data_IF_571066073712
#
_entry.id   IF_571066073712
#
_cell.length_a   1.000
_cell.length_b   1.000
_cell.length_c   1.000
_cell.angle_alpha   90.00
_cell.angle_beta   90.00
_cell.angle_gamma   90.00
#
_symmetry.space_group_name_H-M   'P 1'
#
loop_
_entity.id
_entity.type
_entity.pdbx_description
1 polymer ?
#
# COMPACT_ATOMS: atom_id res chain seq x y z
N UNK A 1 -10.61 -14.11 9.45
CA UNK A 1 -11.50 -13.87 8.60
C UNK A 1 -12.53 -13.78 9.51
N UNK A 2 -13.19 -12.36 9.22
CA UNK A 2 -14.37 -11.97 10.12
C UNK A 2 -15.65 -13.04 8.88
N UNK A 3 -16.33 -13.88 10.10
CA UNK A 3 -17.57 -14.37 9.19
C UNK A 3 -18.97 -13.70 9.22
N UNK A 4 -18.85 -12.80 10.24
CA UNK A 4 -20.11 -11.75 10.03
C UNK A 4 -19.82 -10.88 8.87
N UNK A 5 -18.61 -10.54 8.39
CA UNK A 5 -18.73 -9.45 7.38
C UNK A 5 -18.91 -10.29 5.87
N UNK A 6 -18.21 -11.93 5.95
CA UNK A 6 -18.48 -12.27 4.59
C UNK A 6 -20.07 -13.11 4.28
N UNK A 7 -20.60 -13.44 5.70
CA UNK A 7 -21.83 -13.69 5.82
C UNK A 7 -22.81 -12.26 4.88
N UNK A 8 -22.44 -11.22 5.67
CA UNK A 8 -23.32 -9.53 5.26
C UNK A 8 -22.86 -8.94 3.61
N UNK A 9 -21.57 -9.56 3.38
CA UNK A 9 -21.61 -9.44 1.77
C UNK A 9 -22.21 -10.42 0.90
N UNK A 10 -22.13 -11.47 1.74
CA UNK A 10 -23.18 -12.24 0.59
C UNK A 10 -24.76 -12.21 0.62
N UNK A 11 -25.25 -11.80 1.79
CA UNK A 11 -26.56 -11.67 1.52
C UNK A 11 -26.92 -9.94 0.74
N UNK A 12 -26.16 -9.51 0.98
CA UNK A 12 -26.19 -7.75 0.14
C UNK A 12 -26.30 -8.43 -1.34
N UNK A 13 -25.01 -8.85 -1.88
CA UNK A 13 -24.67 -9.53 -2.77
C UNK A 13 -26.26 -10.15 -3.29
N UNK A 14 -27.11 -11.01 -3.39
CA UNK A 14 -28.24 -12.30 -2.97
C UNK A 14 -29.20 -10.98 -3.54
N UNK A 15 -29.31 -9.83 -2.74
CA UNK A 15 -30.29 -9.11 -2.22
C UNK A 15 -30.60 -8.13 -3.62
N UNK A 16 -29.35 -7.67 -4.16
CA UNK A 16 -29.18 -6.91 -5.25
C UNK A 16 -29.15 -5.33 -4.16
N UNK A 17 -28.28 -5.76 -3.46
CA UNK A 17 -28.58 -4.37 -2.35
C UNK A 17 -27.47 -3.08 -3.19
N UNK A 18 -27.74 -1.70 -3.22
CA UNK A 18 -27.19 -0.58 -3.32
C UNK A 18 -26.84 0.32 -1.65
N UNK A 19 -25.73 0.43 -1.40
CA UNK A 19 -25.84 1.77 -0.29
C UNK A 19 -24.13 1.33 0.33
N UNK A 20 -23.74 1.60 1.14
CA UNK A 20 -22.49 1.36 2.15
C UNK A 20 -22.71 0.36 3.19
N UNK A 21 -21.80 -0.73 3.19
CA UNK A 21 -21.63 -1.17 3.95
C UNK A 21 -19.75 -0.75 4.89
N UNK A 22 -19.90 -0.17 6.28
CA UNK A 22 -18.94 0.24 6.93
C UNK A 22 -18.39 -1.14 7.95
N UNK A 23 -17.53 -1.33 8.48
CA UNK A 23 -16.63 -2.26 8.82
C UNK A 23 -15.38 -1.68 9.84
N UNK A 24 -15.14 -1.52 10.72
CA UNK A 24 -13.95 -0.75 11.25
C UNK A 24 -13.64 0.99 10.86
N UNK A 25 -12.51 0.57 10.30
CA UNK A 25 -12.31 1.82 9.72
C UNK A 25 -12.02 1.84 8.22
N UNK A 26 -12.67 1.34 7.44
CA UNK A 26 -13.23 0.84 6.19
C UNK A 26 -14.55 0.55 6.02
N UNK A 27 -14.74 0.55 4.61
CA UNK A 27 -16.59 0.49 4.02
C UNK A 27 -15.83 -0.23 2.50
N UNK A 28 -17.73 -0.26 2.19
CA UNK A 28 -17.55 -0.88 0.56
C UNK A 28 -18.74 -0.01 0.19
N UNK A 29 -18.42 0.53 -1.09
CA UNK A 29 -20.13 0.89 -1.94
C UNK A 29 -20.36 -0.43 -2.81
N UNK A 30 -21.73 -0.74 -2.74
CA UNK A 30 -22.69 -1.67 -3.08
C UNK A 30 -23.22 -0.67 -3.92
N UNK A 31 -23.58 -1.25 -5.60
CA UNK A 31 -24.23 -0.60 -6.79
C UNK A 31 -24.92 -2.09 -6.80
N UNK A 32 -26.20 -2.26 -6.99
CA UNK A 32 -26.91 -3.60 -7.75
C UNK A 32 -26.61 -5.10 -7.12
N UNK A 33 -25.61 -4.94 -5.55
CA UNK A 33 -25.29 -6.24 -5.46
C UNK A 33 -23.91 -6.40 -5.62
N UNK A 34 -23.15 -5.60 -6.53
CA UNK A 34 -21.90 -5.83 -6.91
C UNK A 34 -21.10 -4.39 -6.11
N UNK A 35 -19.56 -4.78 -5.59
CA UNK A 35 -18.81 -3.58 -5.04
C UNK A 35 -18.59 -2.69 -6.26
N UNK A 36 -18.36 -1.41 -6.15
CA UNK A 36 -18.17 -0.34 -6.87
C UNK A 36 -17.38 0.51 -6.35
N UNK A 37 -16.83 0.38 -5.27
CA UNK A 37 -15.81 1.06 -4.45
C UNK A 37 -15.48 0.78 -2.97
N UNK A 38 -14.12 0.90 -2.22
CA UNK A 38 -14.21 0.46 -1.08
C UNK A 38 -12.79 1.40 -0.95
N UNK A 39 -12.81 1.50 0.72
CA UNK A 39 -11.98 2.24 1.03
C UNK A 39 -11.66 1.87 2.67
N UNK A 40 -10.12 1.99 2.87
CA UNK A 40 -9.97 1.47 4.21
C UNK A 40 -8.47 2.86 4.74
N UNK A 41 -8.52 3.20 6.18
CA UNK A 41 -7.30 3.90 6.45
C UNK A 41 -5.85 3.55 6.19
N UNK A 42 -6.35 1.96 6.49
CA UNK A 42 -5.01 0.99 6.65
C UNK A 42 -3.98 0.79 5.47
N UNK A 43 -5.23 1.49 4.04
CA UNK A 43 -4.28 1.47 2.62
C UNK A 43 -4.12 2.33 1.82
N UNK A 44 -3.54 2.70 0.84
CA UNK A 44 -3.20 4.02 0.03
C UNK A 44 -4.35 4.61 -0.11
N UNK A 45 -5.32 3.86 -0.59
CA UNK A 45 -6.81 4.72 -1.34
C UNK A 45 -6.61 4.85 -2.60
N UNK A 46 -7.63 4.75 -3.13
CA UNK A 46 -7.88 5.08 -4.90
C UNK A 46 -7.53 6.80 -5.02
N UNK A 47 -8.30 7.35 -4.47
CA UNK A 47 -7.58 9.17 -4.84
C UNK A 47 -6.24 9.25 -4.91
N UNK A 48 -5.38 8.06 -3.68
CA UNK A 48 -3.84 8.68 -3.79
C UNK A 48 -3.81 7.62 -5.27
N UNK A 49 -3.86 6.15 -5.53
CA UNK A 49 -3.16 5.67 -6.33
C UNK A 49 -3.35 6.58 -7.91
N UNK A 50 -4.83 7.14 -8.19
CA UNK A 50 -4.63 7.42 -9.28
C UNK A 50 -4.00 9.07 -9.65
N UNK A 51 -3.63 9.66 -8.27
CA UNK A 51 -2.55 10.62 -9.02
C UNK A 51 -1.15 10.17 -8.99
N UNK A 52 -1.02 8.97 -8.26
CA UNK A 52 0.33 8.52 -8.46
C UNK A 52 1.07 8.01 -9.54
N UNK A 53 0.03 7.50 -9.82
CA UNK A 53 -0.50 6.73 -11.49
C UNK A 53 -0.39 7.75 -12.55
N UNK A 54 -1.06 8.74 -12.25
CA UNK A 54 -0.72 10.45 -13.45
C UNK A 54 -2.00 10.16 -13.92
N UNK A 55 -3.08 9.33 -13.40
CA UNK A 55 -4.37 8.92 -14.82
C UNK A 55 -5.52 10.75 -14.03
N UNK A 56 -5.18 11.02 -12.64
CA UNK A 56 -5.58 11.92 -12.56
C UNK A 56 -5.26 13.12 -11.67
N UNK A 57 -5.85 14.13 -11.69
CA UNK A 57 -5.34 14.84 -10.52
C UNK A 57 -5.95 15.02 -9.27
N UNK A 58 -5.28 15.94 -8.61
CA UNK A 58 -6.35 15.51 -7.08
C UNK A 58 -7.58 16.13 -6.98
N UNK A 59 -7.17 17.51 -7.68
CA UNK A 59 -8.90 18.74 -8.36
C UNK A 59 -9.85 17.22 -9.13
N UNK A 60 -9.44 17.08 -9.96
CA UNK A 60 -10.13 15.96 -10.78
C UNK A 60 -10.71 15.39 -9.87
N UNK A 61 -10.26 14.27 -8.76
CA UNK A 61 -10.64 13.04 -8.43
C UNK A 61 -11.29 14.08 -7.43
N UNK A 62 -11.79 15.40 -6.88
CA UNK A 62 -12.35 16.25 -6.00
C UNK A 62 -14.03 16.33 -7.00
N UNK A 63 -13.65 16.36 -7.78
CA UNK A 63 -14.86 17.08 -9.13
C UNK A 63 -15.80 16.24 -9.11
N UNK A 64 -15.01 14.47 -9.45
CA UNK A 64 -15.38 13.55 -9.88
C UNK A 64 -16.17 13.10 -8.43
N UNK A 65 -15.94 13.17 -7.32
CA UNK A 65 -16.58 12.67 -5.79
C UNK A 65 -18.16 13.60 -5.86
N UNK A 66 -17.72 15.40 -5.72
CA UNK A 66 -18.94 16.40 -6.23
C UNK A 66 -20.01 15.59 -7.42
N UNK A 67 -19.65 14.96 -8.32
CA UNK A 67 -20.87 14.43 -9.30
C UNK A 67 -20.62 14.96 -10.51
N UNK A 68 -19.49 15.13 -10.76
CA UNK A 68 -18.83 15.80 -12.19
C UNK A 68 -17.69 14.59 -12.90
N UNK A 69 -17.75 12.91 -12.76
CA UNK A 69 -16.88 11.49 -12.56
C UNK A 69 -16.37 12.08 -14.77
N UNK A 70 -17.16 12.77 -15.63
CA UNK A 70 -16.99 11.98 -16.78
C UNK A 70 -15.81 11.50 -17.73
N UNK A 71 -14.73 12.86 -17.11
CA UNK A 71 -13.68 12.51 -18.06
C UNK A 71 -12.87 11.44 -17.29
N UNK A 72 -12.84 11.24 -16.15
CA UNK A 72 -12.22 9.69 -15.52
C UNK A 72 -12.72 8.35 -15.57
N UNK A 73 -14.35 8.95 -15.48
CA UNK A 73 -14.80 6.81 -16.48
C UNK A 73 -14.27 6.34 -17.68
N UNK A 74 -14.02 7.55 -18.37
CA UNK A 74 -13.54 6.95 -19.87
C UNK A 74 -11.67 6.56 -19.56
N UNK A 75 -11.07 6.58 -18.77
CA UNK A 75 -9.83 6.31 -18.07
C UNK A 75 -9.78 5.15 -18.30
N UNK A 76 -9.16 3.87 -18.57
CA UNK A 76 -9.29 2.29 -18.62
C UNK A 76 -8.62 1.96 -17.76
N UNK A 77 -7.24 3.11 -16.81
CA UNK A 77 -6.84 2.91 -16.07
C UNK A 77 -7.43 3.31 -14.79
N UNK A 78 -8.38 4.03 -14.95
CA UNK A 78 -9.10 3.85 -13.34
C UNK A 78 -9.58 2.60 -12.77
N UNK A 79 -10.23 2.04 -13.77
CA UNK A 79 -10.67 0.73 -13.66
C UNK A 79 -9.58 -0.08 -12.94
N UNK A 80 -8.33 -0.92 -13.52
CA UNK A 80 -7.51 -1.47 -12.78
C UNK A 80 -6.97 -0.83 -11.40
N UNK A 81 -6.64 -0.01 -11.38
CA UNK A 81 -6.68 0.84 -10.02
C UNK A 81 -7.51 0.93 -9.16
N UNK A 82 -9.32 0.87 -9.37
CA UNK A 82 -9.96 0.65 -8.82
C UNK A 82 -10.12 -0.68 -7.82
N UNK A 83 -9.70 -1.46 -8.55
CA UNK A 83 -10.25 -3.03 -9.10
C UNK A 83 -8.91 -3.39 -7.72
N UNK A 84 -7.35 -2.39 -7.87
CA UNK A 84 -6.58 -3.12 -6.98
C UNK A 84 -6.90 -2.13 -5.31
N UNK A 85 -7.79 -0.98 -5.80
CA UNK A 85 -7.30 -0.54 -4.43
C UNK A 85 -9.24 -1.19 -3.74
N UNK A 86 -9.69 -1.92 -4.03
CA UNK A 86 -10.72 -2.71 -3.34
C UNK A 86 -10.38 -4.14 -3.36
N UNK A 87 -9.63 -5.00 -4.10
CA UNK A 87 -9.23 -5.86 -3.11
C UNK A 87 -7.92 -5.33 -2.26
N UNK A 88 -7.41 -4.41 -2.28
CA UNK A 88 -5.91 -4.03 -1.00
C UNK A 88 -7.35 -3.63 -0.04
N UNK A 89 -7.97 -2.86 0.27
CA UNK A 89 -9.17 -2.55 1.38
C UNK A 89 -9.62 -3.79 1.72
N UNK A 90 -10.42 -4.39 1.12
CA UNK A 90 -11.10 -5.99 1.10
C UNK A 90 -10.17 -6.80 2.38
N UNK A 91 -9.00 -6.62 1.60
CA UNK A 91 -7.89 -7.81 2.12
C UNK A 91 -7.68 -7.31 3.83
N UNK A 92 -7.48 -6.31 4.41
CA UNK A 92 -7.92 -5.44 5.48
C UNK A 92 -9.02 -5.60 6.45
N UNK A 93 -10.14 -5.53 6.01
CA UNK A 93 -11.86 -5.25 6.53
C UNK A 93 -11.50 -6.45 6.48
N UNK A 94 -11.59 -7.61 5.88
CA UNK A 94 -11.56 -9.23 5.98
C UNK A 94 -10.94 -9.83 6.87
N UNK A 95 -9.80 -9.21 7.08
CA UNK A 95 -8.96 -9.78 8.49
C UNK A 95 -9.75 -9.17 9.61
N UNK A 96 -10.44 -8.28 9.63
CA UNK A 96 -10.94 -7.61 10.85
C UNK A 96 -11.83 -8.58 11.37
N UNK A 97 -11.72 -8.09 13.18
CA UNK A 97 -13.13 -8.50 13.85
C UNK A 97 -14.10 -7.68 14.15
N UNK A 98 -14.13 -6.34 13.05
CA UNK A 98 -15.36 -5.40 13.28
C UNK A 98 -16.54 -6.00 12.77
N UNK A 99 -17.81 -5.09 13.43
CA UNK A 99 -19.46 -5.89 13.15
C UNK A 99 -19.31 -4.56 11.70
N UNK A 100 -20.05 -5.51 11.15
CA UNK A 100 -20.64 -4.70 9.62
C UNK A 100 -22.06 -4.22 9.84
N UNK A 101 -21.72 -2.56 9.00
CA UNK A 101 -23.03 -2.04 9.24
C UNK A 101 -23.46 -1.43 7.93
N UNK A 102 -25.00 -1.87 7.41
CA UNK A 102 -25.08 -1.54 6.07
C UNK A 102 -25.72 -0.34 6.29
N UNK A 103 -25.84 0.54 5.55
CA UNK A 103 -26.77 1.55 4.98
C UNK A 103 -27.26 1.75 3.60
N UNK A 104 -28.43 1.82 3.14
CA UNK A 104 -28.82 2.39 1.87
C UNK A 104 -28.28 3.96 1.75
N UNK A 105 -27.84 4.12 -0.13
CA UNK A 105 -26.75 4.93 -0.16
C UNK A 105 -27.67 5.63 -1.77
N UNK A 106 -27.27 6.19 -2.34
CA UNK A 106 -27.63 6.18 -3.99
C UNK A 106 -25.84 5.59 -4.42
N UNK A 107 -25.96 5.15 -5.66
CA UNK A 107 -24.40 4.39 -6.58
C UNK A 107 -23.54 4.97 -6.31
N UNK A 108 -22.65 4.45 -5.90
CA UNK A 108 -21.05 5.10 -6.16
C UNK A 108 -20.90 5.53 -7.72
N UNK A 109 -20.39 6.87 -7.70
CA UNK A 109 -19.70 6.94 -9.39
C UNK A 109 -19.19 6.41 -10.04
N UNK A 110 -18.29 5.53 -9.44
CA UNK A 110 -17.13 4.34 -9.67
C UNK A 110 -18.31 3.16 -10.42
N UNK A 111 -19.33 2.79 -10.00
CA UNK A 111 -20.48 1.76 -10.27
C UNK A 111 -20.39 1.23 -11.86
N UNK A 112 -20.22 2.44 -12.54
CA UNK A 112 -20.22 2.35 -14.70
C UNK A 112 -18.59 1.81 -14.48
N UNK A 113 -17.48 1.57 -14.05
CA UNK A 113 -16.64 1.27 -14.49
C UNK A 113 -15.58 0.02 -13.05
N UNK A 114 -16.07 -0.21 -11.81
CA UNK A 114 -16.17 -1.06 -11.48
C UNK A 114 -16.71 -1.52 -10.56
N UNK A 115 -17.11 -3.60 -10.79
CA UNK A 115 -18.19 -4.54 -10.55
C UNK A 115 -17.44 -5.18 -10.37
N UNK A 116 -17.19 -5.40 -9.23
CA UNK A 116 -16.81 -6.80 -8.17
C UNK A 116 -18.01 -7.59 -7.08
N UNK A 117 -17.82 -9.04 -7.63
CA UNK A 117 -19.16 -9.95 -6.82
C UNK A 117 -18.52 -10.00 -5.79
N UNK A 118 -19.24 -9.54 -4.48
CA UNK A 118 -18.55 -9.76 -2.96
C UNK A 118 -17.87 -11.27 -2.82
N UNK A 119 -18.69 -12.09 -3.37
CA UNK A 119 -18.16 -13.67 -3.09
C UNK A 119 -16.73 -13.77 -3.74
N UNK A 120 -15.85 -12.92 -5.45
CA UNK A 120 -15.06 -12.93 -4.83
C UNK A 120 -14.17 -12.10 -4.34
N UNK A 121 -14.22 -11.01 -3.68
CA UNK A 121 -13.49 -10.85 -2.40
C UNK A 121 -13.14 -11.52 -1.64
N UNK A 122 -13.92 -12.32 -1.19
CA UNK A 122 -14.07 -13.69 0.19
C UNK A 122 -13.00 -14.55 -0.62
N UNK A 123 -13.23 -15.18 -1.88
CA UNK A 123 -12.48 -16.08 -2.43
C UNK A 123 -11.32 -15.77 -2.65
N UNK A 124 -10.85 -14.34 -2.49
CA UNK A 124 -9.66 -13.59 -2.95
C UNK A 124 -8.81 -13.61 -1.58
N UNK A 125 -9.55 -12.77 -0.90
CA UNK A 125 -9.45 -12.85 0.85
C UNK A 125 -8.94 -14.11 1.57
N UNK A 126 -9.57 -15.56 1.37
CA UNK A 126 -9.29 -16.97 1.58
C UNK A 126 -7.67 -17.15 0.54
N UNK A 127 -7.72 -16.90 -0.23
CA UNK A 127 -6.57 -17.36 -1.34
C UNK A 127 -5.00 -16.97 -0.70
N UNK A 128 -5.08 -15.15 -0.54
CA UNK A 128 -4.47 -14.86 -0.37
C UNK A 128 -4.27 -14.74 1.32
N UNK A 129 -4.70 -15.52 1.76
CA UNK A 129 -5.00 -15.64 3.52
C UNK A 129 -3.85 -16.91 3.92
N UNK A 130 -4.34 -18.27 2.86
CA UNK A 130 -3.82 -19.80 2.42
C UNK A 130 -1.79 -18.98 2.70
N UNK A 131 -1.76 -18.13 1.81
CA UNK A 131 -0.64 -17.71 1.38
C UNK A 131 0.29 -16.59 2.54
N UNK A 132 -0.24 -16.63 3.48
CA UNK A 132 0.07 -15.81 4.61
C UNK A 132 1.07 -16.98 5.43
N UNK A 133 2.22 -17.03 5.03
CA UNK A 133 3.60 -17.49 5.24
C UNK A 133 4.53 -16.41 6.15
N UNK A 134 4.59 -16.59 7.52
CA UNK A 134 5.20 -15.77 7.88
C UNK A 134 4.65 -14.42 8.95
N UNK A 135 5.83 -13.97 9.87
CA UNK A 135 5.54 -13.25 11.47
C UNK A 135 4.38 -11.97 10.77
N UNK A 136 4.00 -11.67 9.66
CA UNK A 136 3.62 -10.19 9.48
C UNK A 136 1.73 -11.01 9.26
N UNK A 137 0.82 -10.57 10.27
CA UNK A 137 -0.66 -11.11 9.97
C UNK A 137 -0.92 -9.56 9.71
N UNK A 138 -2.52 -9.14 9.55
CA UNK A 138 -2.54 -8.22 8.48
C UNK A 138 -3.21 -6.94 9.03
N UNK A 139 -3.02 -7.25 10.39
CA UNK A 139 -3.25 -5.88 12.12
C UNK A 139 -1.90 -5.57 12.05
N UNK A 140 -1.10 -5.97 11.47
CA UNK A 140 0.20 -5.34 12.03
C UNK A 140 0.85 -4.76 10.94
N UNK A 141 -0.07 -4.34 9.45
CA UNK A 141 0.21 -3.67 8.67
C UNK A 141 0.58 -2.18 8.68
N UNK A 142 -0.42 -1.60 9.76
CA UNK A 142 -0.22 -0.39 9.77
C UNK A 142 0.22 -0.11 11.58
N UNK A 143 -0.08 -0.97 12.27
CA UNK A 143 0.75 -1.04 13.65
C UNK A 143 2.41 -1.00 14.19
N UNK A 144 2.59 -1.58 13.16
CA UNK A 144 4.52 -1.71 13.30
C UNK A 144 5.54 -1.36 12.44
N UNK A 145 6.21 -0.57 12.69
CA UNK A 145 7.17 0.24 11.93
C UNK A 145 7.81 -1.27 10.99
N UNK A 146 8.46 -1.16 9.96
CA UNK A 146 9.14 -1.39 9.17
C UNK A 146 10.78 -1.46 9.46
N UNK A 147 11.29 -2.53 10.23
CA UNK A 147 12.77 -2.08 10.78
C UNK A 147 13.55 -2.95 9.55
N UNK A 148 14.42 -2.17 8.81
CA UNK A 148 15.59 -2.80 8.35
C UNK A 148 16.72 -4.04 9.45
N UNK A 149 17.56 -5.12 8.50
CA UNK A 149 18.36 -5.54 9.45
C UNK A 149 19.91 -5.19 9.72
N UNK A 150 19.96 -4.33 10.69
CA UNK A 150 21.22 -3.32 10.94
C UNK A 150 22.45 -3.78 10.44
N UNK A 151 22.87 -5.76 9.85
CA UNK A 151 24.20 -5.94 9.32
C UNK A 151 23.66 -6.99 8.18
N UNK A 152 23.55 -6.96 7.08
CA UNK A 152 23.58 -8.39 6.22
C UNK A 152 24.60 -8.77 5.99
N UNK A 153 25.08 -9.91 6.31
CA UNK A 153 26.21 -10.81 6.02
C UNK A 153 26.51 -11.48 4.62
N UNK A 154 25.93 -11.25 4.04
CA UNK A 154 25.92 -11.38 2.12
C UNK A 154 25.95 -10.21 1.48
N UNK A 155 27.28 -10.70 0.54
CA UNK A 155 28.28 -9.82 -0.45
C UNK A 155 27.13 -9.53 -1.70
N UNK A 156 26.08 -10.20 -2.21
CA UNK A 156 25.22 -9.79 -3.17
C UNK A 156 23.77 -10.86 -2.89
N UNK A 157 23.21 -9.45 -3.12
CA UNK A 157 21.31 -10.12 -2.47
C UNK A 157 20.54 -9.43 -4.58
N UNK A 158 20.00 -10.06 -4.70
CA UNK A 158 19.10 -10.06 -5.84
C UNK A 158 17.54 -9.99 -5.66
N UNK A 159 17.26 -8.75 -5.35
CA UNK A 159 16.24 -8.09 -5.20
C UNK A 159 15.08 -7.66 -6.68
N UNK A 160 13.96 -7.67 -6.54
CA UNK A 160 12.75 -7.09 -7.09
C UNK A 160 13.16 -5.62 -6.89
N UNK A 161 12.76 -4.78 -7.98
CA UNK A 161 12.30 -3.33 -7.86
C UNK A 161 11.97 -2.71 -6.78
N UNK A 162 10.78 -3.83 -6.53
CA UNK A 162 9.36 -3.17 -5.64
C UNK A 162 10.24 -3.69 -3.94
N UNK A 163 11.18 -4.66 -3.66
CA UNK A 163 11.76 -4.77 -2.52
C UNK A 163 12.49 -3.39 -2.66
N UNK A 164 13.33 -3.40 -3.39
CA UNK A 164 14.70 -2.39 -3.35
C UNK A 164 14.26 -1.11 -2.98
N UNK A 165 13.14 -0.67 -3.08
CA UNK A 165 12.10 0.74 -2.98
C UNK A 165 11.26 0.63 -1.21
N UNK A 166 11.43 -0.76 -1.10
CA UNK A 166 10.56 -0.69 0.81
C UNK A 166 11.87 -0.63 1.32
N UNK A 167 13.11 -1.53 1.29
CA UNK A 167 14.32 -1.46 2.21
C UNK A 167 14.91 0.03 1.63
N UNK A 168 14.73 0.68 0.89
CA UNK A 168 15.31 2.03 0.84
C UNK A 168 14.46 2.91 1.91
N UNK A 169 13.04 2.63 1.69
CA UNK A 169 11.70 3.69 2.22
C UNK A 169 11.91 2.60 4.12
N UNK A 170 12.24 1.48 4.51
CA UNK A 170 12.00 1.34 5.47
C UNK A 170 13.34 2.04 6.62
N UNK A 171 12.71 3.21 7.67
CA UNK A 171 13.36 3.74 8.99
C UNK A 171 13.72 3.19 9.76
N UNK A 172 12.87 2.29 10.00
CA UNK A 172 12.19 1.54 11.34
C UNK A 172 11.38 2.86 12.00
N UNK A 173 10.73 3.55 11.52
CA UNK A 173 9.85 4.70 12.07
C UNK A 173 8.21 3.94 11.11
N UNK A 174 8.58 4.35 9.88
CA UNK A 174 7.31 3.95 9.21
C UNK A 174 6.49 2.71 9.15
N UNK A 175 5.33 2.32 8.86
CA UNK A 175 4.32 0.96 9.31
C UNK A 175 4.56 0.60 7.42
N UNK A 176 4.06 -0.63 7.14
CA UNK A 176 4.00 -0.91 5.61
C UNK A 176 2.68 -0.04 5.05
N UNK A 177 1.54 0.16 5.51
CA UNK A 177 0.61 1.24 4.99
C UNK A 177 1.04 2.50 5.24
N UNK A 178 1.88 3.36 5.73
CA UNK A 178 2.83 4.66 5.27
C UNK A 178 3.53 4.32 4.68
N UNK A 179 4.43 3.62 4.67
CA UNK A 179 5.57 3.05 3.23
C UNK A 179 4.57 2.97 2.20
N UNK A 180 3.59 2.18 1.80
CA UNK A 180 2.60 1.86 1.12
C UNK A 180 2.53 3.41 0.23
N UNK A 181 1.76 4.27 0.88
CA UNK A 181 1.45 5.09 0.78
C UNK A 181 1.98 6.33 0.11
N UNK A 182 3.05 6.51 0.79
CA UNK A 182 4.13 7.01 0.19
C UNK A 182 4.98 6.65 -0.88
N UNK A 183 5.01 5.50 -1.48
CA UNK A 183 5.75 4.91 -2.35
C UNK A 183 4.48 4.68 -3.91
N UNK A 184 3.46 4.94 -3.16
CA UNK A 184 2.62 5.36 -4.61
C UNK A 184 1.77 3.70 -4.93
N UNK A 185 2.13 2.81 -3.63
CA UNK A 185 2.31 1.37 -4.31
C UNK A 185 0.77 0.35 -3.36
N UNK A 186 0.12 -0.58 -3.59
CA UNK A 186 -0.81 -1.44 -2.95
C UNK A 186 0.08 -1.34 -1.72
N UNK A 187 -1.46 -1.75 -0.34
CA UNK A 187 -0.35 -2.09 0.87
C UNK A 187 -0.13 -3.02 0.68
N UNK A 188 -1.27 -4.09 0.31
CA UNK A 188 -0.91 -5.91 0.36
C UNK A 188 0.05 -6.02 -0.73
N UNK A 189 0.15 -5.63 -1.96
CA UNK A 189 1.51 -5.67 -2.36
C UNK A 189 3.07 -5.50 -1.76
N UNK A 190 3.04 -4.10 -0.97
CA UNK A 190 4.40 -3.99 0.19
C UNK A 190 4.24 -4.91 1.29
N UNK A 191 3.08 -5.61 1.54
CA UNK A 191 2.70 -6.27 2.31
C UNK A 191 3.71 -7.85 1.87
N UNK A 192 3.40 -7.86 0.93
CA UNK A 192 3.75 -9.26 0.31
C UNK A 192 5.63 -8.84 0.26
N UNK A 193 6.07 -7.96 -0.59
CA UNK A 193 7.56 -7.71 -0.42
C UNK A 193 8.21 -7.80 1.10
N UNK A 194 7.33 -7.07 2.18
CA UNK A 194 7.79 -6.78 3.16
C UNK A 194 8.12 -8.73 4.10
N UNK A 195 6.99 -9.09 3.63
CA UNK A 195 7.02 -11.01 3.79
C UNK A 195 8.14 -11.49 3.91
N UNK A 196 8.92 -11.40 1.93
CA UNK A 196 9.41 -12.07 1.31
C UNK A 196 11.05 -11.44 2.08
N UNK A 197 11.29 -10.08 2.41
CA UNK A 197 12.35 -9.84 2.75
C UNK A 197 12.78 -10.02 4.58
N UNK A 198 11.61 -10.47 4.92
CA UNK A 198 11.61 -11.03 6.44
C UNK A 198 12.23 -12.04 5.96
N UNK A 199 11.72 -13.13 5.52
CA UNK A 199 12.00 -14.44 5.17
C UNK A 199 13.29 -14.33 4.57
N UNK A 200 13.79 -12.98 3.92
CA UNK A 200 15.34 -13.23 3.46
C UNK A 200 16.34 -12.76 4.47
N UNK A 201 15.87 -12.60 5.38
CA UNK A 201 16.70 -11.90 6.56
C UNK A 201 17.10 -10.36 6.54
N UNK A 202 16.38 -9.80 5.98
CA UNK A 202 16.56 -8.21 5.46
C UNK A 202 15.85 -7.09 6.23
N UNK A 203 14.62 -7.51 6.83
CA UNK A 203 13.87 -6.77 7.75
C UNK A 203 13.48 -7.65 8.96
N UNK A 204 13.90 -7.02 10.15
CA UNK A 204 13.52 -7.66 11.27
C UNK A 204 12.06 -8.38 11.32
N UNK A 205 11.81 -9.29 12.35
CA UNK A 205 10.52 -10.17 12.44
C UNK A 205 9.75 -8.72 13.23
N UNK A 206 9.08 -8.73 12.96
CA UNK A 206 7.37 -7.66 14.06
C UNK A 206 7.57 -8.40 15.36
N UNK A 207 8.05 -7.78 16.17
CA UNK A 207 7.95 -7.75 17.77
C UNK A 207 6.72 -6.67 17.62
N UNK A 208 5.41 -7.29 18.58
CA UNK A 208 3.91 -7.36 18.56
C UNK A 208 4.47 -6.08 20.42
N UNK A 209 4.57 -4.69 20.07
CA UNK A 209 4.84 -4.06 20.68
C UNK A 209 3.38 -4.16 21.83
N UNK A 210 3.27 -4.99 22.62
CA UNK A 210 2.55 -4.87 23.82
C UNK A 210 2.29 -3.10 24.03
N UNK A 211 1.17 -2.96 24.27
CA UNK A 211 0.29 -1.90 24.46
C UNK A 211 0.87 -1.28 25.46
N UNK A 212 1.63 -0.37 25.80
CA UNK A 212 2.48 -0.04 26.76
C UNK A 212 0.93 0.90 27.80
N UNK A 213 0.49 0.33 28.45
CA UNK A 213 -0.04 0.26 29.92
C UNK A 213 0.48 1.50 30.17
N UNK A 214 -1.03 2.86 29.89
CA UNK A 214 -1.08 4.27 30.63
C UNK A 214 -0.09 3.90 31.71
N UNK A 215 1.21 3.70 32.18
CA UNK A 215 1.56 4.19 33.43
C UNK A 215 0.88 5.63 33.51
N UNK A 216 -0.16 5.53 34.32
CA UNK A 216 -0.19 7.08 35.00
C UNK A 216 1.05 7.36 36.06
N UNK A 217 1.49 8.59 35.26
CA UNK A 217 2.56 8.97 36.05
C UNK A 217 1.66 9.41 37.63
N UNK A 218 2.34 8.64 37.95
CA UNK A 218 1.82 8.87 39.73
C UNK A 218 2.64 10.32 40.10
N UNK A 219 1.55 11.27 40.02
CA UNK A 219 2.46 12.58 40.57
C UNK A 219 3.17 12.82 41.96
N UNK A 220 3.96 13.15 41.63
CA UNK A 220 4.77 13.35 42.61
C UNK A 220 3.94 14.23 43.93
N UNK A 221 4.22 13.32 45.33
CA UNK A 221 3.41 13.97 46.57
C UNK A 221 3.90 15.48 46.58
N UNK A 222 2.99 16.13 47.35
CA UNK A 222 3.19 17.98 47.33
C UNK A 222 4.25 17.42 48.59
N UNK A 223 5.44 18.38 48.49
CA UNK A 223 6.52 18.37 49.61
C UNK A 223 5.78 19.59 50.32
N UNK A 224 5.85 19.46 51.56
CA UNK A 224 5.47 20.38 52.50
C UNK A 224 6.92 21.36 52.79
N UNK A 225 6.56 22.46 53.19
CA UNK A 225 7.47 24.00 53.10
C UNK A 225 7.99 23.67 54.27
N UNK A 226 9.22 24.14 54.40
CA UNK A 226 10.26 24.37 55.30
C UNK A 226 11.42 24.92 55.04
N UNK A 227 11.60 26.28 54.52
CA UNK A 227 13.22 26.86 54.78
C UNK A 227 13.48 27.26 56.12
N UNK A 228 15.22 27.94 55.98
CA UNK A 228 15.23 28.93 55.99
C UNK A 228 16.35 29.42 54.87
N UNK A 229 16.86 30.09 53.53
CA UNK A 229 17.89 30.51 53.51
C UNK A 229 19.41 30.66 53.86
N UNK A 230 20.55 30.75 52.90
CA UNK A 230 21.36 31.80 53.08
C UNK A 230 21.97 31.79 52.11
N UNK A 231 21.87 33.40 51.52
CA UNK A 231 22.74 34.05 50.73
C UNK A 231 23.58 33.27 49.59
N UNK A 232 23.18 34.12 48.39
CA UNK A 232 24.05 35.29 47.76
C UNK A 232 23.90 35.20 46.17
N UNK A 233 23.66 36.13 45.38
CA UNK A 233 24.11 36.34 44.12
C UNK A 233 25.16 36.49 43.70
N UNK A 234 25.54 36.90 42.38
CA UNK A 234 25.32 37.55 41.69
C UNK A 234 25.22 37.82 40.10
N UNK A 235 24.58 38.74 39.47
CA UNK A 235 24.64 38.99 38.07
C UNK A 235 25.61 38.81 37.14
N UNK A 236 24.69 38.68 35.68
CA UNK A 236 25.39 38.24 34.23
C UNK A 236 26.46 38.84 33.58
N UNK A 237 27.03 38.61 32.52
CA UNK A 237 26.78 39.20 31.48
C UNK A 237 26.92 38.37 30.61
N UNK A 238 25.84 39.04 29.11
CA UNK A 238 26.35 38.54 27.76
C UNK A 238 26.10 39.73 26.77
N UNK A 239 26.58 39.72 25.76
CA UNK A 239 26.92 38.83 24.63
C UNK A 239 28.06 38.92 23.74
N UNK A 240 28.42 38.19 22.99
CA UNK A 240 29.13 38.68 21.75
C UNK A 240 29.16 37.28 20.58
N UNK A 241 28.46 38.13 19.49
CA UNK A 241 28.31 37.34 18.38
C UNK A 241 29.25 37.58 17.37
N UNK A 242 29.71 36.90 16.71
CA UNK A 242 31.24 37.04 15.19
C UNK A 242 29.55 36.72 13.79
N UNK A 243 29.69 37.64 13.11
CA UNK A 243 29.11 37.79 11.88
C UNK A 243 29.72 37.19 10.93
N UNK A 244 29.10 36.73 9.91
CA UNK A 244 29.83 36.17 8.66
C UNK A 244 31.37 36.80 7.91
N UNK A 245 32.05 36.41 6.91
CA UNK A 245 31.91 36.98 5.66
C UNK A 245 31.70 36.21 4.40
N UNK A 246 30.53 36.69 3.56
CA UNK A 246 30.37 36.67 1.96
C UNK A 246 31.26 36.04 1.22
N UNK A 247 31.40 35.82 0.22
CA UNK A 247 31.93 35.70 -0.83
C UNK A 247 31.07 34.96 -2.05
N UNK A 248 30.81 35.84 -3.29
CA UNK A 248 30.53 35.50 -4.16
C UNK A 248 31.26 36.16 -5.76
N UNK A 249 30.99 36.11 -6.73
CA UNK A 249 30.81 34.85 -7.62
C UNK A 249 32.49 35.26 -9.06
N UNK A 250 32.55 34.25 -9.98
CA UNK A 250 33.44 34.83 -10.96
C UNK A 250 32.70 33.64 -12.04
N UNK A 251 32.12 34.38 -12.95
CA UNK A 251 31.73 34.84 -14.48
C UNK A 251 33.01 33.59 -15.10
N UNK A 252 32.40 32.19 -16.46
CA UNK A 252 33.08 32.15 -17.29
C UNK A 252 32.69 30.93 -18.09
N UNK A 253 32.28 31.22 -19.36
CA UNK A 253 32.84 30.48 -20.68
C UNK A 253 30.93 29.54 -20.86
N UNK A 254 30.54 30.45 -22.19
CA UNK A 254 29.70 29.69 -23.07
C UNK A 254 30.29 28.58 -24.05
N UNK A 255 29.56 27.41 -24.51
CA UNK A 255 29.59 26.65 -25.88
C UNK A 255 30.55 25.96 -26.14
N UNK A 256 30.10 25.05 -27.29
CA UNK A 256 29.03 24.51 -28.38
C UNK A 256 29.32 23.46 -28.72
N UNK A 257 28.30 22.51 -29.17
CA UNK A 257 28.30 21.41 -30.18
C UNK A 257 28.93 20.27 -30.14
N UNK A 258 27.85 19.33 -30.55
CA UNK A 258 27.70 18.29 -31.56
C UNK A 258 28.86 17.50 -32.15
N UNK A 259 29.03 16.04 -32.12
CA UNK A 259 28.80 14.87 -33.14
C UNK A 259 28.75 13.78 -32.21
N UNK A 260 27.64 13.21 -33.01
CA UNK A 260 27.50 12.22 -34.05
C UNK A 260 28.19 10.76 -34.20
N UNK A 261 28.15 9.70 -34.23
CA UNK A 261 28.07 8.30 -34.28
C UNK A 261 27.88 7.25 -33.12
N UNK A 262 26.72 6.79 -33.62
CA UNK A 262 26.41 5.48 -34.88
C UNK A 262 27.36 4.19 -34.11
N UNK A 263 26.42 2.57 -34.26
CA UNK A 263 26.62 1.59 -34.20
C UNK A 263 26.96 1.16 -33.19
N UNK A 264 26.22 -0.40 -32.96
CA UNK A 264 25.06 -1.02 -33.56
C UNK A 264 25.01 -2.21 -32.47
N UNK A 265 23.15 -2.68 -32.91
CA UNK A 265 22.87 -3.53 -32.82
C UNK A 265 23.95 -4.78 -32.92
N UNK A 266 23.86 -5.82 -31.77
CA UNK A 266 23.85 -6.93 -32.38
C UNK A 266 22.84 -8.04 -31.40
N UNK A 267 22.20 -9.08 -32.60
CA UNK A 267 21.51 -9.61 -31.86
C UNK A 267 22.12 -11.08 -31.51
N UNK A 268 21.27 -12.23 -30.85
CA UNK A 268 21.66 -13.58 -30.78
C UNK A 268 22.57 -14.24 -30.49
N UNK A 269 22.32 -14.98 -28.92
CA UNK A 269 22.34 -16.01 -28.61
C UNK A 269 21.95 -16.75 -28.33
N UNK A 270 21.65 -18.10 -29.03
CA UNK A 270 20.52 -19.01 -28.68
C UNK A 270 21.32 -20.38 -28.16
N UNK A 271 20.33 -21.58 -27.52
CA UNK A 271 20.64 -22.55 -27.32
C UNK A 271 21.67 -22.85 -25.87
N UNK A 272 20.57 -23.58 -25.02
CA UNK A 272 20.93 -25.08 -24.84
C UNK A 272 20.11 -25.58 -23.95
N UNK A 273 19.32 -26.71 -24.03
CA UNK A 273 18.18 -27.55 -23.47
C UNK A 273 18.95 -28.49 -22.72
N UNK A 274 19.38 -28.42 -21.55
CA UNK A 274 19.51 -29.62 -20.32
C UNK A 274 18.42 -29.95 -19.99
N UNK A 275 18.48 -31.15 -20.33
CA UNK A 275 16.88 -32.27 -19.92
C UNK A 275 17.65 -33.04 -18.41
N UNK A 276 16.90 -32.94 -17.85
CA UNK A 276 16.38 -34.81 -16.60
C UNK A 276 17.04 -34.47 -15.41
N UNK A 277 15.65 -34.55 -15.01
CA UNK A 277 15.53 -35.02 -13.49
C UNK A 277 14.05 -34.66 -13.03
N UNK A 278 13.30 -36.37 -13.00
CA UNK A 278 12.24 -36.84 -12.56
C UNK A 278 12.06 -36.53 -11.26
N UNK A 279 11.18 -36.25 -10.30
CA UNK A 279 10.02 -36.15 -9.56
C UNK A 279 9.17 -36.88 -10.17
N UNK A 280 9.36 -37.69 -9.37
CA UNK A 280 7.69 -39.02 -9.47
C UNK A 280 7.22 -38.13 -7.99
N UNK A 281 6.12 -38.14 -8.04
CA UNK A 281 5.15 -37.87 -6.81
C UNK A 281 4.00 -36.54 -6.56
N UNK A 282 3.39 -35.85 -7.90
CA UNK A 282 2.41 -35.34 -7.68
C UNK A 282 1.16 -35.97 -7.71
N UNK A 283 0.15 -35.98 -6.93
CA UNK A 283 -1.20 -35.87 -6.97
C UNK A 283 -1.73 -35.63 -8.35
N UNK A 284 -2.75 -36.15 -9.31
CA UNK A 284 -3.71 -35.96 -10.26
C UNK A 284 -4.33 -34.11 -10.16
N UNK A 285 -3.25 -33.72 -11.05
CA UNK A 285 -3.81 -31.89 -10.73
C UNK A 285 -5.32 -32.36 -11.54
N UNK A 286 -6.06 -32.03 -11.22
CA UNK A 286 -7.54 -31.81 -11.93
C UNK A 286 -7.50 -30.67 -12.50
N UNK A 287 -7.14 -30.03 -14.11
CA UNK A 287 -7.41 -28.65 -14.55
C UNK A 287 -8.97 -28.10 -13.82
N UNK A 288 -8.81 -27.06 -13.03
CA UNK A 288 -9.61 -26.16 -12.67
C UNK A 288 -10.49 -26.05 -14.63
N UNK A 289 -11.49 -25.77 -14.16
CA UNK A 289 -11.77 -25.66 -16.01
C UNK A 289 -11.87 -24.10 -15.89
N UNK A 290 -10.91 -23.45 -16.50
CA UNK A 290 -11.00 -21.84 -17.03
C UNK A 290 -12.22 -21.35 -17.57
N UNK A 291 -12.91 -20.97 -16.98
CA UNK A 291 -13.75 -19.82 -17.13
C UNK A 291 -13.51 -18.99 -17.73
N UNK A 292 -14.14 -18.75 -19.45
CA UNK A 292 -13.75 -17.51 -20.38
C UNK A 292 -13.65 -16.90 -20.21
N UNK A 293 -12.47 -16.34 -20.36
CA UNK A 293 -12.17 -14.61 -19.50
C UNK A 293 -13.06 -13.91 -20.21
N UNK A 294 -13.57 -12.97 -19.92
CA UNK A 294 -14.41 -11.32 -20.53
C UNK A 294 -13.67 -10.99 -21.11
N UNK A 295 -13.85 -10.77 -22.70
CA UNK A 295 -13.47 -9.98 -23.19
C UNK A 295 -13.04 -9.12 -23.63
N UNK A 296 -13.99 -8.25 -23.33
CA UNK A 296 -14.19 -6.93 -22.95
C UNK A 296 -13.42 -6.34 -21.63
N UNK A 297 -12.87 -7.28 -20.55
CA UNK A 297 -11.92 -7.02 -19.88
C UNK A 297 -10.46 -6.98 -20.63
N UNK A 298 -9.98 -8.10 -21.59
CA UNK A 298 -9.22 -8.57 -22.27
C UNK A 298 -9.05 -7.24 -22.65
N UNK A 299 -9.53 -6.34 -23.24
CA UNK A 299 -9.77 -5.20 -24.73
C UNK A 299 -9.18 -4.03 -23.47
N UNK A 300 -9.82 -3.61 -21.82
CA UNK A 300 -9.39 -2.98 -21.41
C UNK A 300 -8.12 -3.07 -20.94
N UNK A 301 -7.94 -4.37 -20.17
CA UNK A 301 -6.34 -4.33 -20.08
C UNK A 301 -5.20 -4.36 -20.90
N UNK A 302 -5.55 -4.56 -22.18
CA UNK A 302 -4.90 -4.41 -23.38
C UNK A 302 -4.53 -2.84 -23.89
N UNK A 303 -5.64 -1.81 -22.93
CA UNK A 303 -5.27 -0.56 -23.53
C UNK A 303 -4.88 0.10 -22.53
N UNK A 304 -5.34 -0.37 -21.04
CA UNK A 304 -4.57 0.16 -20.10
C UNK A 304 -2.64 0.09 -20.09
N UNK A 305 -2.21 -1.86 -20.98
CA UNK A 305 -1.18 -1.54 -20.95
C UNK A 305 -0.70 -0.87 -21.88
N UNK A 306 -1.10 -0.39 -23.04
CA UNK A 306 -0.77 0.64 -24.48
C UNK A 306 -0.17 1.98 -23.96
N UNK A 307 -1.21 2.18 -22.37
CA UNK A 307 -0.71 3.39 -22.43
C UNK A 307 0.44 3.81 -21.08
N UNK A 308 1.05 2.49 -21.01
CA UNK A 308 2.58 2.04 -20.14
C UNK A 308 3.50 2.49 -21.45
N UNK A 309 3.56 2.68 -22.66
CA UNK A 309 4.64 2.51 -23.89
C UNK A 309 4.39 3.70 -24.39
#
# INVERSE_FOLDING_TARGET
MSAALAQELHRLEEQGSTGVLRVGDGEFHLARGAIASAGCRRTIGLDRLVVEAGVATAEDWRRAGAGDPGPLLHRPRLETLALLSVFDAAYLLLASADEPEFRPAPEHWLAPVCRIAPRALVHEFARRSQLERGPWPADLVAAVPVVPVGRIRRNRLVLTGGQAEILAAADARRSIAEIARDLGRTTYGCLVDVRALTSAGLIQEPVEAKPAGRHLALAPDPVDDSAPQRHSAPEPPNPTVPTLPRRVPALGGQGTNERSGRHAVDEEATATVRRRGNLTGAAPYEPERWQQVDRDVLIRLRAALEELA
#
